data_IF_901601837239
#
_entry.id   IF_901601837239
#
_cell.length_a   1.000
_cell.length_b   1.000
_cell.length_c   1.000
_cell.angle_alpha   90.00
_cell.angle_beta   90.00
_cell.angle_gamma   90.00
#
_symmetry.space_group_name_H-M   'P 1'
#
loop_
_entity.id
_entity.type
_entity.pdbx_description
1 polymer ?
#
# COMPACT_ATOMS: atom_id res chain seq x y z
N UNK A 1 6.52 12.86 -0.88
CA UNK A 1 8.50 12.43 -0.73
C UNK A 1 8.37 10.41 -1.05
N UNK A 2 9.26 10.40 -2.33
CA UNK A 2 9.53 9.62 -3.16
C UNK A 2 10.46 8.64 -3.41
N UNK A 3 11.22 7.19 -3.27
CA UNK A 3 11.74 6.79 -3.71
C UNK A 3 11.64 5.17 -3.25
N UNK A 4 11.33 3.92 -4.06
CA UNK A 4 11.55 3.11 -3.75
C UNK A 4 11.72 1.97 -2.74
N UNK A 5 11.17 0.56 -2.86
CA UNK A 5 11.13 -0.58 -2.72
C UNK A 5 10.24 -0.69 -1.10
N UNK A 6 9.18 -1.30 -1.21
CA UNK A 6 8.29 -2.18 0.13
C UNK A 6 7.12 -0.87 0.13
N UNK A 7 7.42 0.74 -0.19
CA UNK A 7 6.04 1.53 -0.04
C UNK A 7 6.48 2.55 -1.96
N UNK A 8 5.73 2.30 -2.41
CA UNK A 8 5.84 3.36 -3.43
C UNK A 8 5.05 4.39 -3.20
N UNK A 9 5.33 5.50 -3.70
CA UNK A 9 4.71 6.92 -2.80
C UNK A 9 4.39 7.96 -4.39
N UNK A 10 4.63 7.43 -5.39
CA UNK A 10 4.08 8.14 -6.92
C UNK A 10 3.69 6.73 -7.57
N UNK A 11 2.67 6.80 -8.68
CA UNK A 11 2.50 5.94 -9.36
C UNK A 11 3.74 5.22 -10.72
N UNK A 12 4.88 6.03 -10.78
CA UNK A 12 5.55 5.34 -11.24
C UNK A 12 6.72 4.86 -10.76
N UNK A 13 6.63 4.69 -9.03
CA UNK A 13 7.43 4.12 -8.35
C UNK A 13 6.97 2.42 -8.35
N UNK A 14 5.63 2.33 -9.12
CA UNK A 14 5.37 0.71 -9.16
C UNK A 14 5.53 0.46 -10.30
N UNK A 15 5.99 1.25 -11.29
CA UNK A 15 6.90 0.44 -12.57
C UNK A 15 8.12 -0.49 -12.59
N UNK A 16 8.20 -1.52 -12.45
CA UNK A 16 9.07 -2.37 -12.48
C UNK A 16 9.60 -2.79 -11.18
N UNK A 17 8.57 -2.30 -9.81
CA UNK A 17 8.89 -2.76 -8.63
C UNK A 17 8.65 -4.27 -8.27
N UNK A 18 10.02 -4.61 -7.44
CA UNK A 18 10.08 -6.30 -7.32
C UNK A 18 8.60 -6.68 -6.05
N UNK A 19 8.39 -7.71 -6.86
CA UNK A 19 6.74 -8.55 -6.02
C UNK A 19 7.31 -8.09 -4.10
N UNK A 20 5.92 -7.42 -3.95
CA UNK A 20 6.09 -6.92 -2.51
C UNK A 20 6.03 -8.02 -1.52
N UNK A 21 6.54 -8.87 -1.52
CA UNK A 21 6.47 -10.25 -0.34
C UNK A 21 6.84 -10.01 1.12
N UNK A 22 7.23 -8.56 1.39
CA UNK A 22 7.48 -8.14 2.76
C UNK A 22 6.45 -7.16 2.58
N UNK A 23 5.49 -6.70 2.24
CA UNK A 23 4.78 -5.73 2.58
C UNK A 23 3.26 -6.28 3.30
N UNK A 24 2.97 -6.98 3.10
CA UNK A 24 2.65 -7.93 4.75
C UNK A 24 2.55 -7.70 6.00
N UNK A 25 4.18 -7.82 5.94
CA UNK A 25 4.95 -7.40 7.38
C UNK A 25 4.34 -6.08 8.07
N UNK A 26 4.31 -5.26 7.42
CA UNK A 26 3.46 -3.38 7.64
C UNK A 26 2.07 -3.53 8.60
N UNK A 27 1.39 -4.16 7.48
CA UNK A 27 -0.28 -4.31 8.29
C UNK A 27 0.02 -5.11 9.52
N UNK A 28 0.76 -6.25 9.55
CA UNK A 28 0.78 -7.33 10.74
C UNK A 28 1.04 -6.44 11.88
N UNK A 29 2.58 -5.56 11.56
CA UNK A 29 3.15 -5.00 12.73
C UNK A 29 2.59 -3.73 13.44
N UNK A 30 1.62 -2.99 12.42
CA UNK A 30 1.01 -1.81 12.97
C UNK A 30 -0.65 -2.60 14.05
N UNK A 31 -1.08 -4.18 13.09
CA UNK A 31 -1.46 -4.79 14.16
C UNK A 31 -0.93 -4.87 15.50
N UNK A 32 -0.13 -5.59 15.79
CA UNK A 32 0.57 -6.16 16.73
C UNK A 32 1.07 -4.48 17.68
N UNK A 33 0.95 -3.73 17.16
CA UNK A 33 1.92 -2.36 17.86
C UNK A 33 -0.31 -2.03 18.41
N UNK A 34 -1.19 -2.07 18.23
CA UNK A 34 -2.08 -1.54 18.51
C UNK A 34 -3.23 -2.48 19.44
N UNK A 35 -2.51 -4.18 19.10
CA UNK A 35 -3.34 -5.36 19.89
C UNK A 35 -2.80 -5.16 21.41
N UNK A 36 -0.83 -5.15 21.07
CA UNK A 36 -0.66 -5.02 22.13
C UNK A 36 0.64 -3.79 22.56
N UNK A 37 0.37 -2.71 22.71
CA UNK A 37 0.69 -1.80 23.16
C UNK A 37 2.00 -1.63 23.94
N UNK A 38 2.17 -2.88 24.73
CA UNK A 38 3.58 -3.29 26.17
C UNK A 38 4.85 -3.57 24.54
N UNK A 39 4.02 -4.02 23.55
CA UNK A 39 5.35 -4.67 22.54
C UNK A 39 5.95 -3.40 21.78
N UNK A 40 7.49 -3.02 22.04
CA UNK A 40 8.50 -2.20 21.07
C UNK A 40 8.40 -2.85 19.95
N UNK A 41 7.56 -3.08 18.84
CA UNK A 41 8.06 -3.19 17.51
C UNK A 41 8.45 -1.81 16.66
N UNK A 42 9.39 -2.20 15.93
CA UNK A 42 9.51 -1.07 14.93
C UNK A 42 9.84 -2.01 13.81
N UNK A 43 9.50 -1.10 12.47
CA UNK A 43 10.11 -1.77 11.01
C UNK A 43 10.88 -0.85 10.35
N UNK A 44 11.41 -1.44 9.23
CA UNK A 44 12.32 -0.64 8.58
C UNK A 44 12.73 -1.69 7.40
N UNK A 45 12.08 -0.39 6.22
CA UNK A 45 12.87 -0.55 5.15
C UNK A 45 13.73 -0.50 4.55
N UNK A 46 14.71 -0.86 3.78
CA UNK A 46 16.01 -1.45 3.14
C UNK A 46 15.87 -1.21 1.99
N UNK A 47 16.91 -0.36 1.27
CA UNK A 47 17.29 -0.56 0.39
C UNK A 47 18.20 -1.87 0.48
N UNK A 48 18.54 -2.74 -0.68
CA UNK A 48 19.14 -4.36 -1.12
C UNK A 48 20.47 -3.91 -0.82
N UNK A 49 21.39 -2.87 -1.31
CA UNK A 49 22.74 -2.63 -0.88
C UNK A 49 22.74 -1.86 0.45
N UNK A 50 22.16 -1.82 1.96
CA UNK A 50 22.33 -0.71 2.63
C UNK A 50 23.30 -1.74 3.72
N UNK A 51 24.01 -0.74 3.88
CA UNK A 51 24.97 -0.83 5.11
C UNK A 51 24.69 -1.04 6.35
N UNK A 52 24.61 -2.41 7.19
CA UNK A 52 23.86 -2.65 8.57
C UNK A 52 24.14 -1.93 9.45
N UNK A 53 25.61 -1.29 9.66
CA UNK A 53 25.88 -0.48 10.53
C UNK A 53 25.32 1.11 10.41
N UNK A 54 25.27 1.15 9.02
CA UNK A 54 24.93 2.62 8.88
C UNK A 54 23.24 2.72 9.44
N UNK A 55 22.94 1.61 9.09
CA UNK A 55 21.41 1.90 9.04
C UNK A 55 20.98 2.05 10.48
N UNK A 56 21.74 0.93 11.17
CA UNK A 56 21.11 0.93 13.04
C UNK A 56 21.64 1.99 14.09
N UNK A 57 23.19 3.01 13.23
CA UNK A 57 23.44 4.31 13.67
C UNK A 57 22.40 5.59 13.36
N UNK A 58 21.93 5.18 12.18
CA UNK A 58 20.73 6.66 11.64
C UNK A 58 19.39 5.97 12.08
N UNK A 59 18.93 4.93 12.27
CA UNK A 59 17.40 4.82 12.89
C UNK A 59 17.06 4.68 13.89
N UNK A 60 18.19 4.19 14.55
CA UNK A 60 17.61 3.84 16.27
C UNK A 60 17.58 5.09 17.38
N UNK A 61 18.44 6.16 16.79
CA UNK A 61 17.87 7.53 17.09
C UNK A 61 16.48 7.85 16.85
N UNK A 62 15.89 7.77 16.23
CA UNK A 62 14.51 7.83 15.25
C UNK A 62 13.51 7.23 15.84
N UNK A 63 13.74 6.04 16.37
CA UNK A 63 13.16 4.91 16.58
C UNK A 63 12.46 4.94 18.13
N UNK A 64 13.63 5.16 18.88
CA UNK A 64 14.10 5.71 20.50
C UNK A 64 13.49 6.70 20.78
N UNK A 65 12.84 7.98 19.55
CA UNK A 65 12.89 9.08 19.84
C UNK A 65 13.77 10.25 20.29
N UNK A 66 15.19 9.38 20.50
CA UNK A 66 16.22 10.44 20.83
C UNK A 66 16.87 11.68 19.92
N UNK A 67 16.41 11.50 18.49
CA UNK A 67 16.56 12.93 17.88
C UNK A 67 15.21 14.07 17.23
N UNK A 68 14.82 13.41 17.33
CA UNK A 68 13.00 14.17 17.18
C UNK A 68 12.14 14.44 18.55
N UNK A 69 11.95 13.82 19.81
CA UNK A 69 11.12 14.07 20.60
C UNK A 69 10.08 13.03 20.23
N UNK A 70 9.84 12.43 19.11
CA UNK A 70 9.05 11.58 18.63
C UNK A 70 9.49 10.34 18.06
N UNK A 71 8.68 9.33 18.82
CA UNK A 71 8.93 8.17 18.56
C UNK A 71 8.34 7.41 17.34
N UNK A 72 9.32 6.96 16.03
CA UNK A 72 8.94 6.57 14.69
C UNK A 72 8.77 4.86 14.67
N UNK A 73 7.90 4.78 14.32
CA UNK A 73 7.33 3.28 14.60
C UNK A 73 8.21 2.33 13.13
N UNK A 74 8.21 3.72 12.30
CA UNK A 74 8.16 3.09 10.64
C UNK A 74 9.12 3.90 9.93
N UNK A 75 10.32 3.09 9.29
CA UNK A 75 10.92 4.26 8.62
C UNK A 75 11.39 3.55 7.47
N UNK A 76 12.13 4.17 6.55
CA UNK A 76 12.56 3.61 4.80
C UNK A 76 13.56 3.97 4.84
N UNK A 77 14.93 3.40 4.69
CA UNK A 77 16.33 3.80 4.62
C UNK A 77 16.78 3.86 3.11
N UNK A 78 17.23 4.70 2.14
CA UNK A 78 17.84 4.55 1.53
C UNK A 78 18.75 4.90 1.29
N UNK A 79 20.18 4.36 1.17
CA UNK A 79 21.92 5.02 0.56
C UNK A 79 21.64 6.12 0.01
N UNK A 80 22.08 6.87 0.43
CA UNK A 80 22.84 7.93 -0.08
C UNK A 80 21.12 9.28 -0.25
N UNK A 81 19.92 9.05 0.68
CA UNK A 81 18.80 9.90 0.72
C UNK A 81 18.83 9.70 2.54
N UNK A 82 17.54 11.06 2.80
CA UNK A 82 16.86 10.98 4.01
C UNK A 82 16.52 10.09 4.78
N UNK A 83 16.08 9.99 5.49
CA UNK A 83 15.48 8.66 6.02
C UNK A 83 14.13 9.14 6.38
N UNK A 84 13.05 8.46 5.66
CA UNK A 84 11.58 8.77 5.61
C UNK A 84 10.90 7.96 6.56
N UNK A 85 9.81 8.75 7.63
CA UNK A 85 8.83 8.35 8.12
C UNK A 85 7.27 8.23 7.28
N UNK A 86 6.16 6.96 7.00
CA UNK A 86 5.54 7.43 6.92
C UNK A 86 4.22 8.51 7.39
N UNK A 87 3.73 8.83 6.53
CA UNK A 87 2.51 9.94 6.77
C UNK A 87 0.85 9.98 5.49
N UNK A 88 0.15 9.88 6.56
CA UNK A 88 -0.97 10.30 6.24
C UNK A 88 -0.85 11.98 5.82
N UNK A 89 -1.30 12.20 3.90
CA UNK A 89 -1.35 13.75 3.72
C UNK A 89 -2.77 13.55 3.11
N UNK A 90 -3.36 14.68 3.39
CA UNK A 90 -4.95 15.01 2.39
C UNK A 90 -4.23 14.44 0.92
N UNK A 91 -5.12 14.20 0.15
CA UNK A 91 -4.90 14.14 -1.33
C UNK A 91 -5.70 14.45 -1.80
N UNK A 92 -6.93 15.13 -1.89
CA UNK A 92 -7.90 16.35 -2.50
C UNK A 92 -7.36 17.31 -3.29
N UNK A 93 -6.15 18.05 -2.87
CA UNK A 93 -6.04 18.97 -3.84
C UNK A 93 -4.87 18.40 -4.65
N UNK A 94 -4.48 17.26 -4.85
CA UNK A 94 -3.79 16.42 -5.73
C UNK A 94 -4.31 15.16 -6.57
N UNK A 95 -5.52 15.27 -6.07
CA UNK A 95 -6.33 14.66 -6.80
C UNK A 95 -6.63 14.96 -8.27
N UNK A 96 -5.48 13.76 -9.39
CA UNK A 96 -6.42 14.04 -10.93
C UNK A 96 -7.02 12.82 -10.72
N UNK A 97 -8.40 13.35 -11.11
CA UNK A 97 -9.49 11.86 -11.91
C UNK A 97 -8.18 11.42 -13.05
N UNK A 98 -7.94 10.21 -13.24
CA UNK A 98 -7.27 9.53 -14.47
C UNK A 98 -8.16 9.77 -15.66
N UNK A 99 -7.46 10.68 -16.52
CA UNK A 99 -8.73 11.38 -17.92
C UNK A 99 -8.12 10.33 -18.52
N UNK A 100 -9.30 9.56 -19.00
CA UNK A 100 -10.19 7.97 -19.37
C UNK A 100 -9.58 6.87 -18.78
N UNK A 101 -10.04 6.50 -17.57
CA UNK A 101 -10.55 5.03 -18.02
C UNK A 101 -11.03 5.22 -18.21
N UNK A 102 -11.23 5.00 -19.64
CA UNK A 102 -12.44 4.30 -20.39
C UNK A 102 -12.12 3.03 -20.72
N UNK A 103 -13.05 2.25 -19.72
CA UNK A 103 -13.43 1.02 -20.48
C UNK A 103 -13.86 1.31 -21.55
N UNK A 104 -13.19 0.64 -22.61
CA UNK A 104 -13.91 0.47 -24.02
C UNK A 104 -14.64 -0.10 -24.23
N UNK A 105 -16.20 0.26 -25.05
CA UNK A 105 -17.16 -0.69 -24.94
C UNK A 105 -16.94 -2.16 -25.69
N UNK A 106 -15.70 -2.33 -25.95
CA UNK A 106 -15.14 -3.85 -26.30
C UNK A 106 -14.94 -4.51 -25.04
N UNK A 107 -14.05 -3.86 -23.90
CA UNK A 107 -13.65 -4.70 -22.90
C UNK A 107 -14.40 -5.37 -21.77
N UNK A 108 -13.51 -6.42 -21.29
CA UNK A 108 -14.08 -7.40 -20.63
C UNK A 108 -13.72 -6.92 -19.26
N UNK A 109 -14.26 -6.67 -17.93
CA UNK A 109 -13.45 -6.28 -16.50
C UNK A 109 -14.06 -7.70 -15.89
N UNK A 110 -12.79 -8.45 -15.39
CA UNK A 110 -12.54 -9.10 -13.95
C UNK A 110 -12.86 -8.91 -12.60
N UNK A 111 -13.55 -9.07 -12.24
CA UNK A 111 -14.02 -8.74 -10.86
C UNK A 111 -13.61 -9.62 -9.50
N UNK A 112 -12.91 -9.76 -9.06
CA UNK A 112 -12.62 -10.82 -7.36
C UNK A 112 -13.65 -10.54 -6.77
N UNK A 113 -14.33 -11.56 -5.93
CA UNK A 113 -15.43 -10.79 -4.51
C UNK A 113 -16.15 -10.50 -5.60
N UNK A 114 -16.64 -10.63 -6.93
CA UNK A 114 -17.43 -9.86 -7.64
C UNK A 114 -18.86 -9.84 -7.29
N UNK A 115 -18.89 -10.90 -6.13
CA UNK A 115 -20.41 -11.17 -5.93
C UNK A 115 -20.12 -10.94 -4.27
N UNK A 116 -19.62 -10.16 -3.55
CA UNK A 116 -19.40 -9.32 -2.58
C UNK A 116 -19.92 -7.64 -2.69
N UNK A 117 -20.75 -7.26 -1.12
CA UNK A 117 -20.84 -5.88 -1.37
C UNK A 117 -20.23 -4.66 -2.32
N UNK A 118 -19.27 -4.43 -2.16
CA UNK A 118 -18.22 -3.86 -2.62
C UNK A 118 -18.30 -3.79 -4.63
N UNK A 119 -17.94 -5.51 -4.82
CA UNK A 119 -17.91 -6.23 -6.34
C UNK A 119 -19.17 -5.89 -6.83
N UNK A 120 -20.51 -5.84 -6.37
CA UNK A 120 -21.57 -5.62 -6.79
C UNK A 120 -22.34 -4.22 -7.17
N UNK A 121 -21.67 -3.21 -5.84
CA UNK A 121 -21.80 -1.60 -6.93
C UNK A 121 -21.09 -1.35 -7.83
N UNK A 122 -19.35 -1.99 -7.78
CA UNK A 122 -18.71 -1.66 -8.99
C UNK A 122 -19.23 -2.64 -10.36
N UNK A 123 -19.90 -3.89 -10.42
CA UNK A 123 -19.91 -4.01 -11.76
C UNK A 123 -20.89 -3.40 -12.20
N UNK A 124 -22.23 -2.95 -11.11
CA UNK A 124 -23.31 -1.68 -11.28
C UNK A 124 -23.39 -0.28 -12.47
N UNK A 125 -21.48 0.01 -12.13
CA UNK A 125 -20.85 1.32 -12.38
C UNK A 125 -20.08 0.67 -13.31
N UNK A 126 -19.66 -0.29 -13.89
CA UNK A 126 -18.77 -0.79 -14.96
C UNK A 126 -20.20 -1.23 -16.09
N UNK A 127 -20.99 -1.69 -15.81
CA UNK A 127 -22.12 -2.15 -16.81
C UNK A 127 -23.02 -0.59 -17.40
N UNK A 128 -22.86 0.22 -16.59
CA UNK A 128 -23.34 1.77 -16.77
C UNK A 128 -22.06 2.22 -18.01
N UNK A 129 -20.96 2.12 -18.06
CA UNK A 129 -20.04 2.18 -18.90
C UNK A 129 -19.81 1.12 -20.51
N UNK A 130 -21.25 0.45 -20.32
CA UNK A 130 -20.82 -0.59 -21.44
C UNK A 130 -19.71 -1.49 -21.53
N UNK A 131 -19.72 -1.88 -20.31
CA UNK A 131 -18.78 -3.09 -20.39
C UNK A 131 -19.00 -4.51 -19.76
N UNK A 132 -18.44 -5.41 -20.04
CA UNK A 132 -18.82 -7.01 -20.13
C UNK A 132 -18.23 -7.47 -18.60
N UNK A 133 -18.92 -7.69 -18.04
CA UNK A 133 -18.62 -7.79 -16.53
C UNK A 133 -18.34 -9.45 -16.19
N UNK A 134 -17.33 -9.84 -15.71
CA UNK A 134 -17.10 -11.32 -15.44
C UNK A 134 -16.98 -10.90 -13.51
N UNK A 135 -18.07 -11.60 -12.97
CA UNK A 135 -17.75 -11.90 -11.43
C UNK A 135 -16.95 -13.06 -10.92
N UNK A 136 -16.24 -13.26 -10.15
CA UNK A 136 -15.10 -14.42 -9.63
C UNK A 136 -15.40 -14.34 -8.26
N UNK A 137 -16.19 -15.51 -7.61
CA UNK A 137 -16.55 -16.09 -6.33
C UNK A 137 -16.13 -17.22 -6.28
N UNK A 138 -15.07 -17.20 -5.06
CA UNK A 138 -15.29 -18.79 -4.55
C UNK A 138 -16.53 -19.47 -3.98
N UNK A 139 -17.28 -18.64 -3.64
CA UNK A 139 -18.75 -19.40 -3.13
C UNK A 139 -19.53 -19.45 -4.33
N UNK A 140 -19.10 -19.14 -5.27
CA UNK A 140 -20.44 -18.78 -6.34
C UNK A 140 -21.42 -18.48 -6.49
N UNK A 141 -22.30 -18.72 -7.92
CA UNK A 141 -23.23 -17.72 -7.27
C UNK A 141 -24.56 -17.82 -6.43
N UNK A 142 -24.80 -16.88 -5.61
CA UNK A 142 -25.93 -17.42 -4.60
C UNK A 142 -27.04 -17.88 -4.74
N UNK A 143 -27.57 -18.72 -4.09
CA UNK A 143 -28.79 -19.15 -4.01
C UNK A 143 -29.63 -18.39 -5.20
N UNK A 144 -30.48 -19.13 -6.09
CA UNK A 144 -31.66 -18.72 -6.74
C UNK A 144 -32.41 -18.88 -5.87
N UNK A 145 -33.41 -18.03 -5.19
CA UNK A 145 -34.71 -18.15 -4.72
C UNK A 145 -35.44 -18.60 -5.64
#
# INVERSE_FOLDING_TARGET
FVKTMVQSTTAGDMQGAPVPLHAGLWGLARTVRNEHPEVKLYSVDLDMQANAGAVITETVPLLSGQSSGKVEHELAFRTGKEICAPRLVDATSSFRPYETFSLTEASTCVISGGLGALGIIFAGWALEQNVKVVLLSRSGLPPSD
#
